data_IF_226517862451
#
_entry.id   IF_226517862451
#
_cell.length_a   1.000
_cell.length_b   1.000
_cell.length_c   1.000
_cell.angle_alpha   90.00
_cell.angle_beta   90.00
_cell.angle_gamma   90.00
#
_symmetry.space_group_name_H-M   'P 1'
#
loop_
_entity.id
_entity.type
_entity.pdbx_description
1 polymer ?
#
# COMPACT_ATOMS: atom_id res chain seq x y z
N UNK A 1 -4.58 18.30 10.00
CA UNK A 1 -5.47 17.65 9.95
C UNK A 1 -6.15 18.06 8.62
N UNK A 2 -6.27 17.15 8.14
CA UNK A 2 -5.81 17.29 6.14
C UNK A 2 -7.73 17.67 5.51
N UNK A 3 -8.74 17.37 6.27
CA UNK A 3 -9.56 17.45 5.73
C UNK A 3 -10.65 18.62 6.57
N UNK A 4 -10.90 19.63 6.10
CA UNK A 4 -11.35 20.55 7.02
C UNK A 4 -13.05 20.12 7.56
N UNK A 5 -13.45 19.74 6.67
CA UNK A 5 -15.20 19.16 6.76
C UNK A 5 -15.41 17.72 7.28
N UNK A 6 -14.88 16.92 7.08
CA UNK A 6 -14.38 15.53 7.55
C UNK A 6 -13.86 15.40 9.27
N UNK A 7 -13.11 16.22 9.17
CA UNK A 7 -12.22 16.60 10.66
C UNK A 7 -12.92 16.35 11.31
N UNK A 8 -13.51 16.62 12.22
CA UNK A 8 -14.35 16.36 13.19
C UNK A 8 -15.23 15.33 13.68
N UNK A 9 -15.52 14.35 12.15
CA UNK A 9 -16.58 12.98 11.81
C UNK A 9 -14.77 11.85 12.09
N UNK A 10 -14.23 12.10 11.50
CA UNK A 10 -12.44 11.28 11.23
C UNK A 10 -12.15 10.90 13.28
N UNK A 11 -12.14 12.14 13.84
CA UNK A 11 -11.79 12.05 15.21
C UNK A 11 -12.28 11.41 15.98
N UNK A 12 -13.57 11.39 15.57
CA UNK A 12 -14.36 10.93 16.59
C UNK A 12 -14.08 9.27 16.99
N UNK A 13 -13.42 8.66 16.18
CA UNK A 13 -12.89 7.33 15.89
C UNK A 13 -14.04 6.23 15.30
N UNK A 14 -15.19 6.54 14.83
CA UNK A 14 -15.80 5.93 14.89
C UNK A 14 -16.37 5.34 13.21
N UNK A 15 -15.16 5.56 12.23
CA UNK A 15 -14.81 5.11 11.00
C UNK A 15 -13.42 3.81 11.36
N UNK A 16 -14.09 2.37 10.48
CA UNK A 16 -13.17 1.40 10.21
C UNK A 16 -11.68 2.12 9.39
N UNK A 17 -12.57 3.01 8.47
CA UNK A 17 -11.55 2.89 7.32
C UNK A 17 -11.62 4.60 6.76
N UNK A 18 -10.39 5.34 6.34
CA UNK A 18 -10.41 6.39 5.50
C UNK A 18 -9.93 6.23 4.60
N UNK A 19 -10.64 6.47 3.21
CA UNK A 19 -9.51 6.46 1.79
C UNK A 19 -9.64 7.68 1.60
N UNK A 20 -8.63 8.28 1.40
CA UNK A 20 -8.03 9.73 1.45
C UNK A 20 -7.59 9.49 -0.31
N UNK A 21 -8.21 10.71 -0.65
CA UNK A 21 -8.03 11.29 -2.05
C UNK A 21 -6.69 11.74 -2.01
N UNK A 22 -5.56 11.26 -3.24
CA UNK A 22 -4.32 11.71 -3.25
C UNK A 22 -4.22 12.42 -4.71
N UNK A 23 -5.66 12.77 -5.51
CA UNK A 23 -5.06 13.35 -6.75
C UNK A 23 -6.76 13.77 -6.45
N UNK A 24 -6.23 15.04 -8.22
CA UNK A 24 -6.93 16.32 -7.87
C UNK A 24 -6.95 17.46 -6.73
N UNK A 25 -5.69 17.63 -6.57
CA UNK A 25 -5.33 17.88 -5.56
C UNK A 25 -3.86 18.51 -5.23
N UNK A 26 -3.62 19.61 -5.64
CA UNK A 26 -2.15 19.67 -5.85
C UNK A 26 -1.34 19.65 -4.63
N UNK A 27 -1.49 20.35 -3.72
CA UNK A 27 -0.64 20.43 -2.42
C UNK A 27 -0.48 18.86 -1.78
N UNK A 28 -1.06 17.91 -2.28
CA UNK A 28 -1.20 17.06 -1.75
C UNK A 28 -0.67 15.37 -2.55
N UNK A 29 -0.78 15.92 -3.79
CA UNK A 29 -1.22 14.52 -4.76
C UNK A 29 1.01 14.36 -5.39
N UNK A 30 0.79 13.37 -5.64
CA UNK A 30 2.17 12.62 -6.78
C UNK A 30 1.93 14.03 -8.10
N UNK A 31 3.21 14.72 -8.08
CA UNK A 31 4.24 14.99 -9.12
C UNK A 31 4.84 14.27 -9.76
N UNK A 32 4.86 14.28 -11.42
CA UNK A 32 5.87 13.32 -11.89
C UNK A 32 7.16 14.02 -11.38
N UNK A 33 7.88 12.58 -11.27
CA UNK A 33 9.45 12.87 -10.47
C UNK A 33 9.69 13.49 -8.92
N UNK A 34 8.22 13.96 -8.77
CA UNK A 34 8.68 14.57 -7.05
C UNK A 34 6.83 13.83 -6.15
N UNK A 35 7.48 12.92 -5.25
CA UNK A 35 6.73 12.06 -4.14
C UNK A 35 6.39 13.58 -3.06
N UNK A 36 7.78 14.49 -2.87
CA UNK A 36 7.46 15.13 -1.58
C UNK A 36 6.06 15.71 -0.45
N UNK A 37 5.31 16.33 -1.79
CA UNK A 37 4.36 16.77 -1.11
C UNK A 37 3.10 15.83 -0.46
N UNK A 38 3.11 14.61 -1.58
CA UNK A 38 2.80 13.05 -1.51
C UNK A 38 2.60 12.41 0.36
N UNK A 39 4.09 12.03 0.05
CA UNK A 39 4.16 11.93 1.90
C UNK A 39 4.30 12.45 2.64
N UNK A 40 4.88 13.73 2.51
CA UNK A 40 4.40 14.53 3.54
C UNK A 40 3.16 14.63 3.48
N UNK A 41 2.29 14.81 2.83
CA UNK A 41 0.43 14.42 3.64
C UNK A 41 0.02 13.24 4.20
N UNK A 42 0.71 11.86 3.26
CA UNK A 42 0.46 10.85 3.69
C UNK A 42 1.01 10.67 5.30
N UNK A 43 1.93 11.28 5.76
CA UNK A 43 2.69 11.37 7.12
C UNK A 43 1.55 11.81 7.93
N UNK A 44 1.23 13.12 7.34
CA UNK A 44 -0.17 13.64 7.89
C UNK A 44 -1.26 12.97 8.19
N UNK A 45 -1.88 12.40 7.21
CA UNK A 45 -2.67 11.38 7.68
C UNK A 45 -2.84 10.07 8.63
N UNK A 46 -1.70 9.42 8.26
CA UNK A 46 -1.20 8.36 8.71
C UNK A 46 -0.94 8.91 10.15
N UNK A 47 -0.77 10.14 10.76
CA UNK A 47 -0.35 10.45 12.29
C UNK A 47 -1.44 11.21 13.20
N UNK A 48 -2.54 11.55 12.20
CA UNK A 48 -3.59 12.31 12.74
C UNK A 48 -4.75 11.31 12.90
N UNK A 49 -5.06 10.65 12.23
CA UNK A 49 -6.10 9.25 12.51
C UNK A 49 -5.65 7.91 13.35
N UNK A 50 -6.53 8.09 14.14
CA UNK A 50 -6.36 7.16 15.39
C UNK A 50 -6.21 5.90 14.45
N UNK A 51 -5.43 5.60 15.72
CA UNK A 51 -4.70 4.17 15.54
C UNK A 51 -5.26 2.80 15.20
N UNK A 52 -6.19 2.66 15.35
CA UNK A 52 -7.46 1.51 15.49
C UNK A 52 -8.43 1.57 14.04
N UNK A 53 -8.08 2.53 13.24
CA UNK A 53 -8.57 2.94 11.97
C UNK A 53 -7.50 3.11 10.82
N UNK A 54 -7.55 2.22 9.28
CA UNK A 54 -6.96 1.91 8.61
C UNK A 54 -6.73 3.11 7.69
N UNK A 55 -6.00 3.37 7.09
CA UNK A 55 -5.91 4.80 5.86
C UNK A 55 -5.60 3.86 4.78
N UNK A 56 -6.59 4.35 3.90
CA UNK A 56 -6.17 3.92 2.72
C UNK A 56 -6.06 4.81 1.32
N UNK A 57 -4.74 4.42 0.59
CA UNK A 57 -4.14 5.51 -0.31
C UNK A 57 -4.71 5.44 -1.67
N UNK A 58 -5.92 6.51 -1.42
CA UNK A 58 -6.98 6.99 -2.71
C UNK A 58 -6.17 7.56 -3.88
N UNK A 59 -5.88 6.33 -5.26
CA UNK A 59 -5.56 6.81 -6.09
C UNK A 59 -6.47 7.19 -7.22
N UNK A 60 -5.98 7.20 -8.56
CA UNK A 60 -7.19 7.46 -9.91
C UNK A 60 -6.70 6.49 -10.61
N UNK A 61 -7.43 5.14 -10.73
CA UNK A 61 -7.16 4.35 -11.62
C UNK A 61 -6.53 4.36 -13.27
N UNK A 62 -6.53 6.10 -13.74
CA UNK A 62 -5.88 6.13 -15.10
C UNK A 62 -5.81 7.70 -15.04
N UNK A 63 -5.07 8.44 -15.48
CA UNK A 63 -4.90 9.89 -15.86
C UNK A 63 -6.18 10.95 -16.50
N UNK A 64 -7.48 10.05 -17.11
CA UNK A 64 -8.18 10.63 -17.41
C UNK A 64 -9.30 11.09 -16.15
N UNK A 65 -9.16 10.00 -15.08
CA UNK A 65 -9.89 10.07 -13.84
C UNK A 65 -10.06 10.66 -12.90
N UNK A 66 -8.51 11.25 -13.13
CA UNK A 66 -8.19 13.02 -12.22
C UNK A 66 -7.66 13.90 -13.49
N UNK A 67 -8.19 14.37 -14.11
CA UNK A 67 -7.75 15.66 -15.12
C UNK A 67 -6.99 16.99 -14.38
N UNK A 68 -7.09 17.00 -12.96
CA UNK A 68 -6.16 17.95 -12.15
C UNK A 68 -4.65 17.38 -11.68
N UNK A 69 -4.63 15.87 -12.19
CA UNK A 69 -3.10 15.23 -11.74
C UNK A 69 -3.92 14.39 -10.62
N UNK A 70 -2.28 14.00 -10.48
CA UNK A 70 -1.96 12.66 -9.15
C UNK A 70 -2.26 11.25 -9.38
N UNK A 71 -2.32 11.04 -10.97
CA UNK A 71 -1.80 9.63 -11.53
C UNK A 71 -0.79 9.56 -11.15
N UNK A 72 -0.79 8.10 -10.55
CA UNK A 72 0.59 7.41 -10.57
C UNK A 72 0.94 6.23 -11.76
N UNK A 73 1.96 6.45 -12.88
CA UNK A 73 2.13 5.08 -12.91
C UNK A 73 2.38 3.86 -12.10
N UNK A 74 2.01 2.76 -12.71
CA UNK A 74 2.28 1.09 -11.97
C UNK A 74 3.41 1.27 -11.64
N UNK A 75 4.42 1.73 -12.19
CA UNK A 75 5.78 1.00 -12.01
C UNK A 75 6.14 2.11 -11.24
N UNK A 76 6.11 3.10 -10.96
CA UNK A 76 6.03 4.45 -10.05
C UNK A 76 5.86 4.35 -8.79
N UNK A 77 4.48 3.75 -8.97
CA UNK A 77 3.87 3.23 -7.45
C UNK A 77 4.86 2.40 -6.87
N UNK A 78 4.82 1.42 -7.44
CA UNK A 78 5.59 0.16 -6.88
C UNK A 78 6.97 0.29 -6.54
N UNK A 79 7.50 0.92 -7.13
CA UNK A 79 9.43 1.42 -6.97
C UNK A 79 9.49 2.07 -6.05
N UNK A 80 8.65 3.27 -6.51
CA UNK A 80 8.99 4.51 -5.31
C UNK A 80 7.82 5.12 -4.30
N UNK A 81 6.92 4.84 -4.25
CA UNK A 81 5.52 5.28 -3.66
C UNK A 81 5.67 4.07 -2.66
N UNK A 82 4.96 2.96 -3.34
CA UNK A 82 4.17 1.54 -2.16
C UNK A 82 5.52 1.49 -0.80
N UNK A 83 6.70 1.19 -1.21
CA UNK A 83 7.71 1.13 -0.37
C UNK A 83 7.62 2.39 1.00
N UNK A 84 7.35 3.62 1.05
CA UNK A 84 7.30 4.72 1.77
C UNK A 84 6.20 4.20 2.43
N UNK A 85 4.93 4.34 1.39
CA UNK A 85 3.23 4.43 2.13
C UNK A 85 3.16 3.39 3.14
N UNK A 86 3.92 2.06 2.92
CA UNK A 86 3.38 0.61 3.29
C UNK A 86 3.83 0.59 5.06
N UNK A 87 4.87 1.43 5.29
CA UNK A 87 5.82 1.66 6.48
C UNK A 87 4.84 2.23 7.87
N UNK A 88 3.73 2.83 7.27
CA UNK A 88 2.78 3.25 8.28
C UNK A 88 1.84 1.75 8.82
N UNK A 89 1.90 2.11 10.52
CA UNK A 89 1.04 0.99 11.29
C UNK A 89 -0.07 0.99 10.62
N UNK A 90 -0.83 2.04 10.45
CA UNK A 90 -2.39 1.66 9.99
C UNK A 90 -2.00 2.21 8.16
N UNK A 91 -1.57 1.79 7.64
CA UNK A 91 -1.59 1.51 6.19
C UNK A 91 -2.83 0.50 6.12
N UNK A 92 -3.97 0.77 5.47
CA UNK A 92 -5.08 -0.14 5.25
C UNK A 92 -4.66 -1.07 3.57
N UNK A 93 -4.12 0.18 2.93
CA UNK A 93 -4.47 -0.59 1.09
C UNK A 93 -4.10 0.79 -0.04
N UNK A 94 -4.69 0.47 -1.42
CA UNK A 94 -4.64 1.22 -1.90
C UNK A 94 -6.18 1.24 -2.38
N UNK A 95 -7.23 2.52 -2.98
CA UNK A 95 -8.17 2.38 -2.87
C UNK A 95 -8.37 3.42 -4.32
N UNK A 96 -8.77 2.96 -5.61
CA UNK A 96 -9.21 3.05 -7.25
C UNK A 96 -10.16 3.75 -7.20
N UNK A 97 -10.10 5.25 -7.47
CA UNK A 97 -11.11 5.63 -8.64
C UNK A 97 -11.01 5.68 -10.05
N UNK A 98 -11.94 4.65 -10.77
CA UNK A 98 -12.72 4.15 -10.69
C UNK A 98 -13.01 2.55 -10.81
N UNK A 99 -13.58 1.91 -10.61
CA UNK A 99 -13.99 0.58 -11.55
C UNK A 99 -14.14 0.84 -12.90
N UNK A 100 -14.61 1.57 -13.78
CA UNK A 100 -14.54 1.96 -14.63
C UNK A 100 -12.97 2.32 -15.55
N UNK A 101 -12.49 3.11 -14.78
CA UNK A 101 -11.13 3.42 -15.44
C UNK A 101 -10.43 1.92 -15.30
N UNK A 102 -10.16 1.89 -14.33
CA UNK A 102 -9.50 0.23 -13.65
C UNK A 102 -9.54 -0.65 -14.80
N UNK A 103 -11.03 -1.33 -15.40
CA UNK A 103 -11.28 -2.05 -16.59
C UNK A 103 -10.28 -1.17 -17.75
N UNK A 104 -10.76 -0.38 -18.05
CA UNK A 104 -9.54 0.17 -19.20
C UNK A 104 -8.39 0.27 -19.02
N UNK A 105 -7.69 0.25 -17.95
CA UNK A 105 -6.53 0.85 -17.94
C UNK A 105 -5.62 -0.51 -17.05
N UNK A 106 -6.11 -1.60 -16.60
CA UNK A 106 -5.92 -2.08 -16.30
C UNK A 106 -4.50 -2.05 -14.93
N UNK A 107 -5.37 -0.99 -14.06
CA UNK A 107 -4.28 -0.21 -13.11
C UNK A 107 -3.91 -1.29 -11.57
N UNK A 108 -5.41 -2.27 -11.41
CA UNK A 108 -5.71 -3.15 -10.28
C UNK A 108 -4.60 -3.93 -10.77
N UNK A 109 -4.76 -4.77 -11.62
CA UNK A 109 -4.15 -5.92 -12.34
C UNK A 109 -2.48 -5.65 -12.32
N UNK A 110 -2.05 -4.73 -12.20
CA UNK A 110 -0.67 -4.44 -12.45
C UNK A 110 -0.08 -4.27 -11.28
N UNK A 111 -0.97 -3.64 -10.04
CA UNK A 111 -0.49 -3.75 -8.84
C UNK A 111 -0.94 -4.22 -7.72
N UNK A 112 -1.72 -5.51 -8.15
CA UNK A 112 -2.36 -6.33 -7.09
C UNK A 112 -1.70 -7.25 -5.70
N UNK A 113 -0.61 -7.56 -7.21
CA UNK A 113 0.80 -8.38 -5.84
C UNK A 113 1.42 -7.48 -5.15
N UNK A 114 1.53 -6.67 -5.16
CA UNK A 114 2.33 -5.11 -4.24
C UNK A 114 1.72 -5.08 -3.33
N UNK A 115 0.52 -4.60 -3.53
CA UNK A 115 0.03 -4.01 -1.87
C UNK A 115 -0.52 -4.69 -1.13
N UNK A 116 -0.62 -5.80 -1.08
CA UNK A 116 -0.76 -6.40 0.24
C UNK A 116 0.56 -6.16 1.33
N UNK A 117 0.16 -5.78 2.63
CA UNK A 117 1.00 -5.54 3.62
C UNK A 117 1.85 -6.61 3.75
N UNK A 118 1.08 -8.00 3.71
CA UNK A 118 1.45 -9.47 4.73
C UNK A 118 1.01 -10.56 3.51
N UNK A 119 0.25 -10.69 2.71
CA UNK A 119 0.40 -11.90 2.23
C UNK A 119 1.39 -13.09 2.04
N UNK A 120 2.42 -12.39 1.92
CA UNK A 120 3.56 -13.43 1.54
C UNK A 120 4.90 -13.70 2.79
N UNK A 121 4.75 -12.23 3.65
CA UNK A 121 5.77 -12.75 4.20
C UNK A 121 5.42 -13.64 5.39
N UNK A 122 4.16 -13.94 5.83
CA UNK A 122 4.32 -15.33 6.92
C UNK A 122 4.27 -16.51 5.63
N UNK A 123 3.71 -16.71 4.43
CA UNK A 123 3.94 -17.48 3.61
C UNK A 123 5.48 -18.18 3.82
N UNK A 124 6.34 -16.73 3.20
CA UNK A 124 8.11 -17.11 2.77
C UNK A 124 8.59 -17.57 4.22
N UNK A 125 8.25 -16.59 5.12
CA UNK A 125 9.24 -16.96 6.31
C UNK A 125 8.81 -18.80 6.95
N UNK A 126 7.71 -18.95 6.90
CA UNK A 126 7.24 -20.60 7.47
C UNK A 126 7.62 -21.25 6.23
N UNK A 127 7.93 -20.93 4.80
CA UNK A 127 8.34 -21.92 3.52
C UNK A 127 9.59 -22.05 4.15
N UNK A 128 10.87 -21.09 4.49
CA UNK A 128 11.74 -20.98 4.63
C UNK A 128 12.52 -21.79 6.05
N UNK A 129 11.40 -21.79 6.29
CA UNK A 129 12.22 -22.40 7.85
C UNK A 129 11.63 -24.11 8.01
N UNK A 130 10.71 -24.08 7.29
CA UNK A 130 10.12 -25.82 6.96
C UNK A 130 11.11 -25.83 5.95
N UNK A 131 12.36 -25.24 4.73
CA UNK A 131 12.94 -25.54 4.15
C UNK A 131 14.35 -26.13 4.42
N UNK A 132 14.72 -25.08 5.77
CA UNK A 132 16.07 -25.15 6.49
C UNK A 132 15.77 -26.57 7.05
N UNK A 133 14.73 -26.84 7.76
CA UNK A 133 14.42 -27.78 8.73
C UNK A 133 14.16 -29.34 8.33
N UNK A 134 14.00 -29.23 7.07
CA UNK A 134 13.65 -30.52 5.75
C UNK A 134 15.18 -30.46 5.27
N UNK A 135 16.19 -29.89 4.95
CA UNK A 135 17.43 -29.44 4.58
C UNK A 135 18.22 -30.28 5.57
N UNK A 136 18.30 -29.92 6.92
CA UNK A 136 18.84 -30.05 8.09
C UNK A 136 18.82 -31.80 8.21
N UNK A 137 17.28 -32.47 8.51
CA UNK A 137 16.71 -33.46 9.04
C UNK A 137 17.73 -34.19 7.59
N UNK A 138 17.36 -33.74 6.36
CA UNK A 138 17.87 -35.08 5.26
C UNK A 138 19.27 -35.39 5.39
N UNK A 139 20.31 -33.82 5.26
CA UNK A 139 21.81 -33.76 5.68
C UNK A 139 22.49 -34.90 6.85
N UNK A 140 21.40 -34.73 8.06
CA UNK A 140 22.30 -35.91 9.00
C UNK A 140 21.35 -37.36 8.83
N UNK A 141 20.35 -37.36 7.78
CA UNK A 141 19.86 -39.14 7.51
C UNK A 141 21.39 -39.16 6.39
N UNK A 142 21.90 -38.61 5.85
CA UNK A 142 22.60 -38.85 4.68
C UNK A 142 23.86 -39.00 5.42
N UNK A 143 24.60 -38.08 6.44
CA UNK A 143 25.41 -38.69 6.60
C UNK A 143 25.92 -39.41 8.24
N UNK A 144 24.25 -40.35 7.96
CA UNK A 144 24.57 -41.13 9.22
C UNK A 144 24.25 -42.58 8.98
N UNK A 145 24.77 -42.95 7.55
CA UNK A 145 24.42 -44.37 6.60
C UNK A 145 25.95 -44.35 6.73
N UNK A 146 26.81 -45.53 7.47
CA UNK A 146 28.21 -46.27 6.81
C UNK A 146 27.63 -47.47 6.34
N UNK A 147 28.94 -47.44 5.28
CA UNK A 147 28.59 -48.16 4.46
C UNK A 147 28.74 -49.89 5.58
#
# INVERSE_FOLDING_TARGET
>A
MPDYHLDNAIKTGLFDHVNVQFYNNPPCQYSPGNTQLLFNSWDDWTSNVLPNNSVFFGLPASPDAAPSGGYIPPQVLISEVLPYVKQASNYGGVMLWDRYHDVLNYHSDQIKDYVPKYAMRFVTAVSDAIYESVSAATHRILQKKPY
#
